data_IF_302253380098
#
_entry.id   IF_302253380098
#
_cell.length_a   1.000
_cell.length_b   1.000
_cell.length_c   1.000
_cell.angle_alpha   90.00
_cell.angle_beta   90.00
_cell.angle_gamma   90.00
#
_symmetry.space_group_name_H-M   'P 1'
#
loop_
_entity.id
_entity.type
_entity.pdbx_description
1 polymer ?
#
# COMPACT_ATOMS: atom_id res chain seq x y z
N UNK A 1 -0.39 5.49 -12.55
CA UNK A 1 -0.23 4.97 -10.97
C UNK A 1 -1.49 5.33 -10.22
N UNK A 2 -1.69 4.67 -8.77
CA UNK A 2 -3.05 5.24 -8.25
C UNK A 2 -2.96 5.15 -6.84
N UNK A 3 -2.64 6.37 -5.91
CA UNK A 3 -2.64 6.61 -4.73
C UNK A 3 -3.52 6.45 -3.50
N UNK A 4 -3.74 4.98 -3.11
CA UNK A 4 -4.63 4.64 -2.27
C UNK A 4 -4.34 4.93 -0.85
N UNK A 5 -5.03 5.84 0.23
CA UNK A 5 -4.91 6.17 1.23
C UNK A 5 -6.20 6.58 1.87
N UNK A 6 -5.88 6.01 3.11
CA UNK A 6 -6.70 6.77 4.36
C UNK A 6 -7.15 7.83 4.58
N UNK A 7 -6.13 8.81 3.85
CA UNK A 7 -5.94 10.45 4.15
C UNK A 7 -7.30 11.03 3.77
N UNK A 8 -7.90 12.16 4.19
CA UNK A 8 -9.63 12.65 3.64
C UNK A 8 -9.10 13.35 2.23
N UNK A 9 -10.13 13.53 1.53
CA UNK A 9 -9.89 14.33 0.19
C UNK A 9 -9.42 15.91 0.72
N UNK A 10 -9.83 16.65 1.63
CA UNK A 10 -9.47 18.06 1.88
C UNK A 10 -8.07 18.04 2.02
N UNK A 11 -7.06 16.98 2.13
CA UNK A 11 -5.53 16.88 1.88
C UNK A 11 -5.29 16.87 0.55
N UNK A 12 -6.03 16.64 -0.60
CA UNK A 12 -5.38 16.29 -1.40
C UNK A 12 -4.84 17.19 -2.16
N UNK A 13 -4.87 18.86 -2.32
CA UNK A 13 -4.26 20.35 -2.55
C UNK A 13 -2.66 19.88 -2.32
N UNK A 14 -2.38 19.47 -0.97
CA UNK A 14 -1.31 19.27 -0.07
C UNK A 14 -0.73 18.37 -0.59
N UNK A 15 -1.27 17.05 -1.00
CA UNK A 15 -0.22 15.93 -1.05
C UNK A 15 0.00 15.84 -2.57
N UNK A 16 -0.73 16.41 -3.05
CA UNK A 16 -0.65 16.59 -4.74
C UNK A 16 0.53 17.41 -5.19
N UNK A 17 1.50 18.62 -4.07
CA UNK A 17 2.22 19.90 -4.53
C UNK A 17 3.29 18.87 -3.48
N UNK A 18 3.73 17.87 -2.40
CA UNK A 18 4.03 17.04 -2.13
C UNK A 18 4.39 16.12 -2.87
N UNK A 19 3.91 15.30 -3.48
CA UNK A 19 3.84 14.50 -4.57
C UNK A 19 4.73 14.73 -5.68
N UNK A 20 4.40 16.16 -6.45
CA UNK A 20 4.98 16.58 -7.46
C UNK A 20 6.43 17.14 -7.08
N UNK A 21 7.08 17.38 -5.80
CA UNK A 21 8.31 18.43 -5.25
C UNK A 21 8.99 17.44 -5.63
N UNK A 22 8.59 16.18 -4.76
CA UNK A 22 9.45 14.38 -4.50
C UNK A 22 9.57 14.02 -5.62
N UNK A 23 9.03 14.75 -7.19
CA UNK A 23 9.39 13.54 -8.09
C UNK A 23 8.26 12.46 -8.54
N UNK A 24 7.31 12.60 -7.82
CA UNK A 24 6.46 10.85 -7.38
C UNK A 24 5.62 11.37 -9.19
N UNK A 25 5.29 9.70 -9.89
CA UNK A 25 4.34 10.19 -10.93
C UNK A 25 3.06 10.40 -10.69
N UNK A 26 2.58 11.27 -11.52
CA UNK A 26 1.50 11.67 -11.90
C UNK A 26 0.11 10.53 -11.41
N UNK A 27 -0.56 10.63 -11.03
CA UNK A 27 -1.76 9.57 -10.66
C UNK A 27 -3.12 9.71 -10.20
N UNK A 28 -3.94 9.15 -10.28
CA UNK A 28 -5.19 9.56 -9.44
C UNK A 28 -4.84 8.80 -8.11
N UNK A 29 -5.85 9.37 -7.17
CA UNK A 29 -6.32 9.74 -5.76
C UNK A 29 -7.28 8.74 -5.37
N UNK A 30 -7.61 8.16 -4.14
CA UNK A 30 -8.48 6.96 -4.03
C UNK A 30 -8.48 7.44 -2.50
N UNK A 31 -9.04 8.10 -1.79
CA UNK A 31 -9.36 8.89 -0.61
C UNK A 31 -10.30 8.78 0.17
N UNK A 32 -10.60 9.33 1.77
CA UNK A 32 -11.56 8.48 2.10
C UNK A 32 -12.44 10.40 2.18
N UNK A 33 -13.47 9.97 2.05
CA UNK A 33 -14.12 11.12 2.74
C UNK A 33 -14.65 11.42 4.72
N UNK A 34 -14.14 10.72 4.84
CA UNK A 34 -13.80 10.82 6.65
C UNK A 34 -13.22 12.00 7.47
N UNK A 35 -13.49 12.60 8.36
CA UNK A 35 -12.75 13.51 8.93
C UNK A 35 -12.29 13.09 9.87
N UNK A 36 -11.02 13.28 10.61
CA UNK A 36 -10.10 12.27 11.80
C UNK A 36 -10.80 12.27 12.70
N UNK A 37 -11.77 11.13 13.15
CA UNK A 37 -12.15 10.51 14.76
C UNK A 37 -11.04 9.42 14.27
N UNK A 38 -10.62 9.39 16.04
CA UNK A 38 -9.37 8.18 15.87
C UNK A 38 -9.60 7.02 15.75
N UNK A 39 -10.83 6.82 16.68
CA UNK A 39 -11.12 5.25 16.64
C UNK A 39 -12.02 4.75 15.28
N UNK A 40 -12.63 5.69 14.39
CA UNK A 40 -13.10 5.03 13.28
C UNK A 40 -12.12 5.18 12.43
N UNK A 41 -11.19 5.49 12.31
CA UNK A 41 -10.08 5.99 11.50
C UNK A 41 -8.71 4.50 10.91
N UNK A 42 -8.73 3.66 12.37
CA UNK A 42 -8.15 2.13 11.74
C UNK A 42 -8.64 1.19 10.94
N UNK A 43 -10.24 1.70 11.79
CA UNK A 43 -11.41 0.12 11.28
C UNK A 43 -11.80 0.78 9.74
N UNK A 44 -12.56 1.91 9.59
CA UNK A 44 -12.77 2.36 8.57
C UNK A 44 -11.47 2.62 7.34
N UNK A 45 -10.42 3.15 7.48
CA UNK A 45 -9.05 3.22 6.65
C UNK A 45 -8.85 2.03 6.15
N UNK A 46 -8.77 0.94 6.52
CA UNK A 46 -8.78 -0.36 6.44
C UNK A 46 -9.81 -1.11 5.34
N UNK A 47 -10.73 -0.73 5.76
CA UNK A 47 -11.85 -1.27 4.92
C UNK A 47 -12.10 -0.57 3.73
N UNK A 48 -11.68 0.88 3.87
CA UNK A 48 -11.31 1.56 2.69
C UNK A 48 -10.60 1.10 1.74
N UNK A 49 -9.30 0.60 1.75
CA UNK A 49 -8.61 -0.09 1.17
C UNK A 49 -8.99 -1.26 0.86
N UNK A 50 -9.13 -1.98 1.14
CA UNK A 50 -9.94 -3.26 0.69
C UNK A 50 -11.41 -3.22 -0.13
N UNK A 51 -11.79 -2.54 0.20
CA UNK A 51 -13.22 -2.39 -0.46
C UNK A 51 -12.55 -1.56 -2.26
N UNK A 52 -11.59 -0.52 -1.75
CA UNK A 52 -11.04 -0.21 -3.24
C UNK A 52 -10.41 -1.26 -3.93
N UNK A 53 -9.24 -2.22 -3.68
CA UNK A 53 -8.94 -2.93 -3.89
C UNK A 53 -9.56 -3.78 -4.71
N UNK A 54 -10.92 -4.27 -4.69
CA UNK A 54 -11.68 -4.98 -4.59
C UNK A 54 -12.31 -4.45 -5.97
N UNK A 55 -13.05 -3.54 -5.73
CA UNK A 55 -13.54 -2.60 -6.53
C UNK A 55 -12.42 -2.08 -7.96
N UNK A 56 -11.52 -2.34 -7.56
CA UNK A 56 -9.95 -2.17 -8.87
C UNK A 56 -10.51 -3.56 -9.46
N UNK A 57 -10.31 -4.92 -8.97
CA UNK A 57 -10.31 -5.81 -9.70
C UNK A 57 -11.30 -5.95 -10.16
N UNK A 58 -12.49 -5.51 -10.05
CA UNK A 58 -14.09 -5.53 -10.67
C UNK A 58 -13.58 -5.14 -11.59
N UNK A 59 -13.60 -3.93 -11.49
CA UNK A 59 -13.71 -2.69 -12.74
C UNK A 59 -12.44 -2.61 -14.00
N UNK A 60 -11.41 -3.17 -13.28
CA UNK A 60 -10.12 -3.67 -14.31
C UNK A 60 -9.74 -4.84 -14.61
N UNK A 61 -10.78 -6.33 -14.63
CA UNK A 61 -10.19 -7.27 -14.41
C UNK A 61 -8.68 -8.16 -15.31
N UNK A 62 -8.62 -7.28 -16.04
CA UNK A 62 -7.44 -7.28 -16.95
C UNK A 62 -5.84 -7.06 -16.60
N UNK A 63 -5.90 -6.36 -15.54
CA UNK A 63 -4.69 -5.38 -15.29
C UNK A 63 -4.46 -5.80 -13.52
N UNK A 64 -3.07 -5.82 -14.12
CA UNK A 64 -2.34 -6.99 -12.52
C UNK A 64 -1.32 -5.61 -11.89
N UNK A 65 -1.68 -5.57 -11.01
CA UNK A 65 -1.39 -4.46 -10.20
C UNK A 65 0.06 -4.63 -9.74
N UNK A 66 0.84 -4.07 -9.52
CA UNK A 66 2.62 -3.66 -8.46
C UNK A 66 1.61 -2.92 -7.28
N UNK A 67 1.56 -3.68 -6.23
CA UNK A 67 1.03 -3.11 -4.62
C UNK A 67 2.46 -2.36 -4.06
N UNK A 68 2.15 -1.18 -3.10
CA UNK A 68 3.53 -0.55 -2.86
C UNK A 68 2.92 -0.16 -1.91
N UNK A 69 3.63 -0.66 -0.51
CA UNK A 69 3.35 -0.18 0.83
C UNK A 69 4.38 0.01 1.53
N UNK A 70 3.96 0.02 2.86
CA UNK A 70 4.79 -0.08 4.21
C UNK A 70 4.10 -1.15 4.91
N UNK A 71 5.24 -0.96 6.23
CA UNK A 71 4.76 -2.19 7.60
C UNK A 71 4.67 -1.56 8.82
N UNK A 72 4.11 -0.05 8.47
CA UNK A 72 3.98 0.52 9.87
C UNK A 72 2.28 0.83 9.88
N UNK A 73 1.90 -0.18 9.23
CA UNK A 73 0.25 -0.04 9.11
C UNK A 73 0.10 -1.66 8.70
N UNK A 74 -1.23 -1.51 8.05
CA UNK A 74 -2.31 -2.65 7.71
C UNK A 74 -1.55 -3.10 6.36
N UNK A 75 -0.67 -2.63 5.32
CA UNK A 75 -0.62 -2.86 4.05
C UNK A 75 -0.17 -4.23 3.65
N UNK A 76 0.58 -5.23 4.40
CA UNK A 76 0.90 -6.39 4.63
C UNK A 76 -0.37 -6.80 4.51
N UNK A 77 -0.97 -7.12 5.30
CA UNK A 77 -2.37 -8.16 5.85
C UNK A 77 -3.56 -7.86 4.06
N UNK A 78 -3.30 -6.43 4.10
CA UNK A 78 -4.56 -6.48 3.21
C UNK A 78 -4.08 -6.92 1.84
N UNK A 79 -2.81 -6.34 1.48
CA UNK A 79 -2.37 -6.73 0.57
C UNK A 79 -2.84 -8.22 0.09
N UNK A 80 -1.75 -9.00 1.28
CA UNK A 80 -1.43 -10.89 1.32
C UNK A 80 -3.39 -11.11 0.82
N UNK A 81 -4.14 -10.49 1.60
CA UNK A 81 -5.50 -10.89 1.34
C UNK A 81 -6.29 -10.74 -0.40
N UNK A 82 -5.47 -9.54 -0.53
CA UNK A 82 -6.16 -9.02 -1.94
C UNK A 82 -5.46 -9.92 -3.00
N UNK A 83 -4.15 -10.38 -2.70
CA UNK A 83 -3.38 -11.52 -3.57
C UNK A 83 -4.49 -12.57 -3.83
N UNK A 84 -4.29 -13.35 -2.26
CA UNK A 84 -5.01 -14.98 -2.33
C UNK A 84 -6.52 -14.89 -3.22
N UNK A 85 -7.25 -13.74 -3.02
CA UNK A 85 -8.53 -13.52 -3.52
C UNK A 85 -8.43 -13.39 -4.78
N UNK A 86 -8.18 -12.32 -5.50
CA UNK A 86 -7.61 -11.56 -6.73
C UNK A 86 -6.47 -11.99 -7.24
N UNK A 87 -5.70 -13.76 -7.08
CA UNK A 87 -4.36 -13.83 -7.83
C UNK A 87 -3.61 -13.25 -9.52
N UNK A 88 -5.06 -13.44 -10.19
CA UNK A 88 -4.78 -12.54 -11.63
C UNK A 88 -4.48 -11.20 -11.45
N UNK A 89 -5.00 -10.25 -10.58
CA UNK A 89 -4.82 -9.00 -10.71
C UNK A 89 -3.42 -8.38 -9.76
N UNK A 90 -2.67 -9.44 -8.98
CA UNK A 90 -1.51 -9.20 -8.62
C UNK A 90 -0.62 -10.00 -9.70
N UNK A 91 0.85 -8.54 -9.69
CA UNK A 91 1.71 -9.10 -10.64
C UNK A 91 3.14 -8.71 -9.25
N UNK A 92 3.06 -8.11 -8.89
CA UNK A 92 3.82 -8.15 -7.13
C UNK A 92 3.52 -7.35 -6.34
N UNK A 93 3.84 -7.79 -4.74
CA UNK A 93 3.69 -6.92 -3.84
C UNK A 93 5.00 -6.26 -3.15
N UNK A 94 5.28 -5.16 -2.91
CA UNK A 94 6.52 -4.28 -2.56
C UNK A 94 6.25 -3.82 -1.05
N UNK A 95 6.70 -4.34 0.00
CA UNK A 95 6.95 -3.79 1.13
C UNK A 95 7.94 -3.03 1.91
N UNK A 96 8.03 -1.77 1.73
CA UNK A 96 9.14 -0.59 2.66
C UNK A 96 9.17 -1.36 4.03
N UNK A 97 9.77 -2.03 4.55
CA UNK A 97 9.97 -2.04 6.42
C UNK A 97 10.78 -1.04 6.37
N UNK A 98 10.03 -0.25 7.51
CA UNK A 98 10.40 1.03 8.43
C UNK A 98 11.30 0.79 9.55
N UNK A 99 11.53 1.92 9.82
CA UNK A 99 12.88 1.81 10.84
C UNK A 99 11.98 2.25 12.42
N UNK A 100 12.67 1.57 13.31
CA UNK A 100 11.95 2.10 14.75
C UNK A 100 11.26 2.91 14.77
N UNK A 101 12.28 4.32 14.40
CA UNK A 101 11.57 5.77 14.40
C UNK A 101 10.39 6.00 13.82
N UNK A 102 10.15 5.97 12.05
CA UNK A 102 9.40 5.49 11.38
C UNK A 102 7.73 4.85 12.05
N UNK A 103 8.22 3.69 12.86
CA UNK A 103 7.40 2.94 12.64
C UNK A 103 6.51 3.39 13.71
N UNK A 104 7.03 4.17 14.87
CA UNK A 104 6.24 4.40 16.08
C UNK A 104 5.47 5.89 15.98
N UNK A 105 6.14 7.16 14.38
CA UNK A 105 5.49 7.64 13.97
C UNK A 105 4.00 7.39 13.38
N UNK A 106 4.60 6.50 12.39
CA UNK A 106 3.13 5.98 11.52
C UNK A 106 2.07 5.24 12.73
N UNK A 107 2.41 4.89 13.67
CA UNK A 107 1.29 3.76 13.82
C UNK A 107 1.18 4.06 15.47
N UNK A 108 1.62 4.63 15.95
CA UNK A 108 2.26 4.94 17.70
C UNK A 108 2.28 3.53 18.05
N UNK A 109 2.37 2.27 17.32
CA UNK A 109 2.58 0.91 18.18
C UNK A 109 3.54 0.21 17.23
N UNK A 110 4.66 -0.20 18.20
CA UNK A 110 5.47 -1.36 17.14
C UNK A 110 4.96 -2.49 17.18
N UNK A 111 4.99 -3.10 15.97
CA UNK A 111 3.66 -4.36 15.08
C UNK A 111 5.34 -5.06 15.27
N UNK A 112 5.41 -5.58 16.04
CA UNK A 112 6.20 -7.31 15.44
C UNK A 112 5.94 -8.21 15.60
N UNK A 113 4.28 -8.09 15.03
CA UNK A 113 3.82 -9.85 14.22
C UNK A 113 4.09 -10.25 13.00
N UNK A 114 4.72 -10.69 12.76
CA UNK A 114 5.06 -11.35 11.38
C UNK A 114 4.12 -12.52 10.61
N UNK A 115 2.57 -12.52 11.22
CA UNK A 115 2.33 -13.52 10.94
C UNK A 115 1.40 -13.42 9.50
N UNK A 116 1.41 -12.09 8.96
CA UNK A 116 1.20 -12.20 8.16
C UNK A 116 1.50 -12.18 6.51
N UNK A 117 2.65 -12.35 6.80
CA UNK A 117 3.78 -13.27 5.97
C UNK A 117 3.81 -14.10 5.35
N UNK A 118 2.64 -15.10 6.07
CA UNK A 118 2.82 -17.05 5.56
C UNK A 118 2.50 -17.69 4.56
N UNK A 119 1.77 -16.76 4.32
CA UNK A 119 0.36 -17.06 2.86
C UNK A 119 1.00 -16.83 1.52
N UNK A 120 1.79 -15.95 1.71
CA UNK A 120 1.99 -15.40 -0.03
C UNK A 120 3.81 -15.45 -0.35
N UNK A 121 4.48 -15.91 0.49
CA UNK A 121 5.58 -16.17 0.14
C UNK A 121 6.14 -16.65 -0.74
N UNK A 122 5.67 -16.86 -2.01
CA UNK A 122 6.35 -16.95 -3.16
C UNK A 122 6.87 -15.87 -3.83
N UNK A 123 7.23 -16.15 -5.52
CA UNK A 123 8.01 -15.08 -6.12
C UNK A 123 7.09 -13.13 -5.94
N UNK A 124 5.66 -13.09 -5.45
CA UNK A 124 4.99 -12.57 -6.16
C UNK A 124 5.72 -11.14 -4.47
N UNK A 125 6.50 -11.49 -3.51
CA UNK A 125 6.38 -10.46 -2.36
C UNK A 125 7.72 -10.31 -2.77
N UNK A 126 8.19 -8.78 -1.89
CA UNK A 126 9.49 -8.32 -2.21
C UNK A 126 9.13 -7.24 -0.61
N UNK A 127 10.36 -7.36 -0.36
CA UNK A 127 10.74 -6.42 0.97
C UNK A 127 12.23 -5.70 0.68
N UNK A 128 11.91 -4.34 0.85
CA UNK A 128 12.79 -3.16 1.23
C UNK A 128 13.13 -2.05 2.07
N UNK A 129 14.15 -2.09 2.48
CA UNK A 129 14.13 -0.56 3.50
C UNK A 129 13.83 0.52 2.88
N UNK A 130 13.89 1.01 1.61
CA UNK A 130 13.94 1.72 1.02
C UNK A 130 13.55 1.77 -0.42
N UNK A 131 13.05 2.57 -1.35
CA UNK A 131 13.11 2.84 -2.63
C UNK A 131 13.40 2.42 -3.54
N UNK A 132 14.92 2.56 -3.45
CA UNK A 132 16.10 1.79 -4.07
C UNK A 132 16.33 0.13 -3.99
N UNK A 133 16.06 -0.51 -2.92
CA UNK A 133 16.33 -2.02 -2.60
C UNK A 133 15.07 -2.40 -3.51
N UNK A 134 13.58 -1.43 -3.48
CA UNK A 134 12.27 -2.78 -3.84
C UNK A 134 12.21 -1.95 -5.59
N UNK A 135 13.44 -1.15 -6.06
CA UNK A 135 13.54 -1.09 -7.36
C UNK A 135 14.28 -1.92 -7.72
N UNK A 136 15.81 -2.39 -7.36
CA UNK A 136 16.47 -3.47 -7.77
C UNK A 136 15.61 -4.97 -8.20
N UNK A 137 15.19 -5.32 -6.99
CA UNK A 137 14.19 -6.21 -6.59
C UNK A 137 12.96 -6.24 -7.69
N UNK A 138 12.56 -5.25 -8.49
CA UNK A 138 11.76 -5.20 -9.64
C UNK A 138 12.60 -5.19 -11.06
N UNK A 139 13.63 -4.42 -11.03
CA UNK A 139 14.51 -4.87 -12.44
C UNK A 139 14.88 -6.01 -12.62
N UNK A 140 15.25 -7.02 -11.33
CA UNK A 140 16.10 -8.25 -11.60
C UNK A 140 15.18 -9.55 -11.54
N UNK A 141 13.35 -8.56 -11.71
CA UNK A 141 12.52 -9.22 -12.26
C UNK A 141 11.81 -9.03 -13.67
N UNK A 142 12.05 -7.97 -14.47
CA UNK A 142 11.94 -7.60 -15.07
C UNK A 142 10.97 -6.80 -15.56
N UNK A 143 10.43 -6.55 -14.23
CA UNK A 143 9.29 -5.70 -14.37
C UNK A 143 8.96 -4.41 -14.46
N UNK A 144 10.29 -3.57 -14.20
CA UNK A 144 10.34 -2.47 -14.65
C UNK A 144 12.40 -2.23 -15.54
#
# INVERSE_FOLDING_TARGET
>A
FMYLSTGAWNVTPTLRRFLHRNGYPKGTFLLTDWGPTPDRWFRSGSQHKVNTLKRLATEFPHIRWILIGDDGQRDPEIYNGFAVRYPHNVEAILIRNLTFGESVLSSGRVWGDNRARDITKGDLWLEGNDGTALYEQLKDRGLV
#
